data_IF_198227552602
#
_entry.id   IF_198227552602
#
_cell.length_a   1.000
_cell.length_b   1.000
_cell.length_c   1.000
_cell.angle_alpha   90.00
_cell.angle_beta   90.00
_cell.angle_gamma   90.00
#
_symmetry.space_group_name_H-M   'P 1'
#
loop_
_entity.id
_entity.type
_entity.pdbx_description
1 polymer ?
#
# COMPACT_ATOMS: atom_id res chain seq x y z
N UNK A 1 -24.88 -25.09 -25.95
CA UNK A 1 -26.47 -25.27 -26.17
C UNK A 1 -26.41 -26.28 -24.40
N UNK A 2 -26.02 -27.19 -24.03
CA UNK A 2 -25.23 -27.88 -22.32
C UNK A 2 -25.57 -26.77 -21.20
N UNK A 3 -24.46 -25.28 -22.04
CA UNK A 3 -24.54 -24.47 -20.86
C UNK A 3 -25.32 -23.77 -20.40
N UNK A 4 -26.15 -23.17 -21.29
CA UNK A 4 -27.76 -22.38 -21.26
C UNK A 4 -29.00 -23.08 -20.30
N UNK A 5 -28.83 -24.61 -20.76
CA UNK A 5 -29.66 -25.58 -20.20
C UNK A 5 -29.84 -25.14 -18.63
N UNK A 6 -28.60 -25.46 -17.72
CA UNK A 6 -27.70 -24.97 -16.41
C UNK A 6 -27.31 -24.01 -15.74
N UNK A 7 -28.15 -22.67 -16.83
CA UNK A 7 -28.17 -21.69 -16.42
C UNK A 7 -26.33 -21.32 -15.51
N UNK A 8 -25.42 -21.77 -16.09
CA UNK A 8 -24.24 -21.33 -15.57
C UNK A 8 -23.83 -20.09 -16.07
N UNK A 9 -23.40 -19.16 -15.36
CA UNK A 9 -23.16 -17.95 -15.39
C UNK A 9 -21.69 -18.00 -15.66
N UNK A 10 -21.21 -17.24 -17.45
CA UNK A 10 -19.73 -17.49 -17.56
C UNK A 10 -18.76 -16.10 -16.15
N UNK A 11 -17.91 -16.92 -15.20
CA UNK A 11 -16.99 -15.62 -15.44
C UNK A 11 -15.94 -15.20 -15.26
N UNK A 12 -15.74 -14.42 -15.24
CA UNK A 12 -14.33 -13.72 -15.68
C UNK A 12 -13.71 -13.64 -14.26
N UNK A 13 -12.11 -13.69 -14.78
CA UNK A 13 -10.74 -13.73 -13.74
C UNK A 13 -10.12 -12.30 -13.56
N UNK A 14 -10.07 -12.21 -12.36
CA UNK A 14 -9.82 -10.87 -11.99
C UNK A 14 -8.84 -11.02 -11.06
N UNK A 15 -6.96 -10.73 -11.32
CA UNK A 15 -6.63 -11.20 -10.30
C UNK A 15 -5.69 -9.55 -10.71
N UNK A 16 -5.65 -9.43 -9.08
CA UNK A 16 -4.89 -7.76 -8.36
C UNK A 16 -3.80 -8.29 -7.81
N UNK A 17 -2.62 -7.55 -8.08
CA UNK A 17 -1.79 -7.84 -7.26
C UNK A 17 -1.30 -7.23 -6.28
N UNK A 18 -0.52 -7.71 -5.14
CA UNK A 18 0.04 -6.78 -4.15
C UNK A 18 0.41 -5.32 -4.35
N UNK A 19 0.00 -4.13 -3.71
CA UNK A 19 1.10 -2.58 -4.10
C UNK A 19 0.39 -2.29 -5.11
N UNK A 20 -0.43 -2.41 -5.81
CA UNK A 20 -1.36 -1.70 -6.84
C UNK A 20 -2.19 -0.43 -5.94
N UNK A 21 -2.25 0.25 -6.93
CA UNK A 21 -3.08 1.45 -6.75
C UNK A 21 -4.56 1.73 -7.34
N UNK A 22 -5.20 2.23 -6.86
CA UNK A 22 -6.99 2.58 -7.26
C UNK A 22 -6.52 2.43 -9.17
N UNK A 23 -5.77 3.35 -9.54
CA UNK A 23 -5.36 3.53 -10.91
C UNK A 23 -4.86 2.20 -11.74
N UNK A 24 -4.23 1.73 -10.87
CA UNK A 24 -3.59 0.11 -11.50
C UNK A 24 -4.58 -0.72 -11.70
N UNK A 25 -5.66 -0.75 -10.49
CA UNK A 25 -6.30 -1.57 -10.68
C UNK A 25 -7.64 -1.44 -11.30
N UNK A 26 -8.17 0.05 -11.84
CA UNK A 26 -9.20 0.71 -12.88
C UNK A 26 -8.10 -0.41 -14.59
N UNK A 27 -6.81 -0.12 -14.38
CA UNK A 27 -6.59 -0.51 -15.80
C UNK A 27 -6.64 -2.39 -16.00
N UNK A 28 -6.59 -2.84 -14.96
CA UNK A 28 -6.91 -4.67 -14.73
C UNK A 28 -8.63 -4.74 -14.95
N UNK A 29 -9.18 -3.59 -14.47
CA UNK A 29 -10.78 -4.27 -14.55
C UNK A 29 -10.99 -3.85 -15.99
N UNK A 30 -10.80 -2.95 -16.37
CA UNK A 30 -10.54 -2.36 -17.78
C UNK A 30 -10.16 -3.45 -18.84
N UNK A 31 -8.68 -3.83 -19.01
CA UNK A 31 -8.75 -5.08 -19.77
C UNK A 31 -8.77 -6.02 -18.97
N UNK A 32 -9.59 -6.64 -18.17
CA UNK A 32 -10.84 -8.05 -17.69
C UNK A 32 -11.71 -7.92 -18.78
N UNK A 33 -12.38 -6.56 -19.22
CA UNK A 33 -13.58 -6.41 -19.46
C UNK A 33 -14.36 -6.08 -18.90
N UNK A 34 -14.56 -6.01 -17.31
CA UNK A 34 -15.50 -6.33 -16.19
C UNK A 34 -15.89 -4.11 -16.02
N UNK A 35 -15.67 -3.50 -17.25
CA UNK A 35 -16.06 -2.23 -17.21
C UNK A 35 -15.30 -1.10 -17.43
N UNK A 36 -15.11 0.14 -17.48
CA UNK A 36 -14.66 1.27 -18.12
C UNK A 36 -13.63 1.70 -17.07
N UNK A 37 -12.13 2.23 -17.25
CA UNK A 37 -11.82 2.73 -16.06
C UNK A 37 -12.41 3.87 -15.23
N UNK A 38 -12.93 4.48 -15.98
CA UNK A 38 -12.81 6.02 -15.35
C UNK A 38 -14.17 5.58 -14.56
N UNK A 39 -15.14 4.45 -14.70
CA UNK A 39 -16.45 4.34 -13.83
C UNK A 39 -16.41 3.81 -12.75
N UNK A 40 -15.05 2.95 -12.64
CA UNK A 40 -14.46 2.00 -11.09
C UNK A 40 -13.84 3.07 -10.65
N UNK A 41 -12.59 4.17 -11.07
CA UNK A 41 -11.84 5.52 -10.79
C UNK A 41 -12.97 5.76 -9.77
N UNK A 42 -14.60 6.19 -10.13
CA UNK A 42 -15.02 7.14 -9.64
C UNK A 42 -15.63 6.27 -8.21
N UNK A 43 -15.92 4.84 -8.58
CA UNK A 43 -16.49 4.29 -7.69
C UNK A 43 -16.00 3.95 -6.60
N UNK A 44 -14.25 4.00 -6.91
CA UNK A 44 -13.23 3.59 -5.66
C UNK A 44 -13.01 5.22 -5.36
N UNK A 45 -13.52 6.11 -5.52
CA UNK A 45 -12.89 7.45 -4.83
C UNK A 45 -14.29 7.93 -4.25
N UNK A 46 -15.51 7.33 -4.34
CA UNK A 46 -16.68 8.38 -3.43
C UNK A 46 -16.54 8.16 -2.32
N UNK A 47 -16.59 9.18 -1.92
CA UNK A 47 -16.30 9.30 -0.50
C UNK A 47 -17.54 8.88 0.59
N UNK A 48 -18.83 8.96 -0.19
CA UNK A 48 -19.75 8.86 0.34
C UNK A 48 -20.11 7.41 0.69
N UNK A 49 -19.67 6.30 -0.78
CA UNK A 49 -19.63 4.91 -0.48
C UNK A 49 -18.84 4.65 -0.04
N UNK A 50 -17.73 5.16 0.16
CA UNK A 50 -16.40 4.63 1.56
C UNK A 50 -17.44 4.52 3.01
N UNK A 51 -17.82 6.06 3.23
CA UNK A 51 -18.44 5.63 4.45
C UNK A 51 -19.63 4.77 4.73
N UNK A 52 -20.73 4.94 3.68
CA UNK A 52 -21.75 3.67 3.31
C UNK A 52 -21.21 2.15 3.42
N UNK A 53 -19.89 2.37 3.54
CA UNK A 53 -19.64 0.47 3.46
C UNK A 53 -18.76 0.91 4.95
N UNK A 54 -18.82 1.71 6.11
CA UNK A 54 -18.40 1.79 7.14
C UNK A 54 -17.18 2.03 7.33
N UNK A 55 -16.25 2.86 6.11
CA UNK A 55 -14.97 3.02 6.40
C UNK A 55 -14.53 4.53 6.56
N UNK A 56 -13.67 4.55 7.61
CA UNK A 56 -13.33 5.96 7.81
C UNK A 56 -11.80 6.51 6.85
N UNK A 57 -12.34 6.71 5.59
CA UNK A 57 -11.46 7.17 5.03
C UNK A 57 -11.86 8.50 3.58
N UNK A 58 -11.00 8.71 3.20
CA UNK A 58 -11.71 9.48 1.70
C UNK A 58 -12.31 8.62 0.30
N UNK A 59 -11.17 8.10 -0.04
CA UNK A 59 -11.15 6.78 -1.09
C UNK A 59 -10.76 5.21 -0.47
N UNK A 60 -11.15 4.69 -1.52
CA UNK A 60 -11.16 2.81 -1.04
C UNK A 60 -9.59 2.71 -1.43
N UNK A 61 -8.70 3.61 -1.38
CA UNK A 61 -7.28 3.16 -1.68
C UNK A 61 -6.57 2.97 -0.33
N UNK A 62 -5.73 1.39 -0.51
CA UNK A 62 -5.51 0.29 0.56
C UNK A 62 -6.49 -0.39 1.63
N UNK A 63 -7.91 -0.19 0.33
CA UNK A 63 -9.08 -1.44 1.01
C UNK A 63 -8.85 -2.26 0.11
N UNK A 64 -8.78 -1.98 -1.35
CA UNK A 64 -9.08 -2.95 -2.08
C UNK A 64 -8.25 -3.88 -2.48
N UNK A 65 -8.44 -5.23 -1.09
CA UNK A 65 -7.46 -6.20 -1.08
C UNK A 65 -7.00 -7.21 -2.50
N UNK A 66 -5.70 -7.38 -2.14
CA UNK A 66 -5.30 -8.02 -3.66
C UNK A 66 -5.13 -9.07 -3.44
N UNK A 67 -6.23 -9.75 -4.43
CA UNK A 67 -6.52 -11.55 -4.27
C UNK A 67 -7.27 -11.97 -5.86
N UNK A 68 -7.32 -12.91 -6.03
CA UNK A 68 -8.20 -13.33 -7.30
C UNK A 68 -9.32 -13.40 -7.10
N UNK A 69 -10.42 -12.75 -8.26
CA UNK A 69 -11.79 -12.55 -8.06
C UNK A 69 -12.30 -13.41 -9.24
N UNK A 70 -13.45 -13.62 -9.15
CA UNK A 70 -14.29 -14.20 -10.30
C UNK A 70 -15.69 -13.26 -10.54
N UNK A 71 -16.25 -12.44 -11.80
CA UNK A 71 -16.85 -11.43 -11.93
C UNK A 71 -17.62 -12.35 -12.61
N UNK A 72 -19.59 -11.65 -12.98
CA UNK A 72 -19.65 -12.61 -14.20
C UNK A 72 -19.63 -11.14 -15.37
N UNK A 73 -19.75 -11.07 -16.29
CA UNK A 73 -19.30 -9.83 -16.81
C UNK A 73 -20.25 -8.36 -16.96
N UNK A 74 -21.29 -8.53 -16.51
CA UNK A 74 -22.28 -7.32 -16.20
C UNK A 74 -22.15 -6.91 -15.14
N UNK A 75 -21.14 -7.37 -14.51
CA UNK A 75 -20.77 -6.72 -13.17
C UNK A 75 -20.73 -5.53 -12.89
N UNK A 76 -21.51 -4.44 -11.78
CA UNK A 76 -21.19 -3.15 -11.86
C UNK A 76 -20.00 -2.61 -11.36
N UNK A 77 -19.16 -1.55 -11.08
CA UNK A 77 -18.12 -0.92 -10.65
C UNK A 77 -18.10 -1.13 -8.78
N UNK A 78 -19.32 -0.28 -8.34
CA UNK A 78 -19.16 -0.24 -7.02
C UNK A 78 -19.39 -2.37 -6.03
N UNK A 79 -20.32 -3.09 -6.72
CA UNK A 79 -19.75 -4.71 -7.09
C UNK A 79 -18.44 -5.07 -6.54
N UNK A 80 -17.90 -4.87 -7.64
CA UNK A 80 -16.24 -5.14 -7.64
C UNK A 80 -15.84 -4.74 -6.35
N UNK A 81 -16.17 -3.13 -6.27
CA UNK A 81 -15.24 -2.24 -5.15
C UNK A 81 -15.59 -3.19 -3.77
N UNK A 82 -16.98 -3.23 -3.37
CA UNK A 82 -17.58 -4.18 -2.52
C UNK A 82 -16.84 -5.42 -1.95
N UNK A 83 -17.01 -6.51 -3.20
CA UNK A 83 -16.57 -7.39 -3.36
C UNK A 83 -14.86 -7.28 -2.63
N UNK A 84 -13.96 -6.45 -2.78
CA UNK A 84 -13.10 -6.36 -2.63
C UNK A 84 -12.54 -6.11 -1.08
N UNK A 85 -13.29 -4.86 -0.99
CA UNK A 85 -13.43 -4.13 0.43
C UNK A 85 -13.67 -5.31 1.58
N UNK A 86 -15.04 -5.93 1.39
CA UNK A 86 -15.23 -7.57 1.83
C UNK A 86 -13.98 -8.21 2.34
N UNK A 87 -13.55 -8.41 1.42
CA UNK A 87 -12.25 -9.35 1.34
C UNK A 87 -11.07 -8.83 2.50
N UNK A 88 -11.10 -7.71 1.89
CA UNK A 88 -10.22 -6.47 3.03
C UNK A 88 -10.61 -7.19 4.60
N UNK A 89 -12.14 -6.81 4.98
CA UNK A 89 -12.43 -6.31 6.22
C UNK A 89 -12.37 -8.30 6.50
N UNK A 90 -12.35 -9.47 6.05
CA UNK A 90 -12.05 -10.44 6.43
C UNK A 90 -11.13 -11.25 6.85
N UNK A 91 -9.50 -10.23 5.77
CA UNK A 91 -8.43 -10.31 6.39
C UNK A 91 -8.11 -9.59 7.70
N UNK A 92 -8.29 -8.17 7.72
CA UNK A 92 -8.64 -7.53 8.92
C UNK A 92 -9.10 -7.64 9.79
N UNK A 93 -9.26 -8.32 10.25
CA UNK A 93 -9.84 -9.20 11.43
C UNK A 93 -10.10 -8.53 13.04
N UNK A 94 -11.32 -8.70 13.70
CA UNK A 94 -10.88 -7.91 15.14
C UNK A 94 -9.75 -8.15 15.92
N UNK A 95 -9.36 -9.43 15.90
CA UNK A 95 -7.79 -9.41 16.46
C UNK A 95 -7.10 -8.15 16.10
N UNK A 96 -6.69 -8.57 14.70
CA UNK A 96 -6.06 -7.04 13.74
C UNK A 96 -6.62 -5.59 14.63
N UNK A 97 -7.77 -5.62 14.33
CA UNK A 97 -8.06 -3.99 15.03
C UNK A 97 -8.16 -3.96 16.58
N UNK A 98 -8.08 -5.04 17.48
CA UNK A 98 -7.61 -4.91 18.36
C UNK A 98 -5.94 -4.74 19.04
N UNK A 99 -5.50 -5.20 18.02
CA UNK A 99 -4.02 -5.02 17.98
C UNK A 99 -3.63 -3.69 17.31
N UNK A 100 -3.85 -2.91 16.31
CA UNK A 100 -3.92 -2.22 15.98
C UNK A 100 -4.21 -0.49 17.35
N UNK A 101 -5.23 -0.86 17.80
CA UNK A 101 -5.77 -0.37 19.05
C UNK A 101 -4.65 -0.26 20.34
N UNK A 102 -4.00 -1.38 20.40
CA UNK A 102 -2.88 -1.61 21.62
C UNK A 102 -1.39 -0.79 20.89
N UNK A 103 -1.57 -0.66 19.43
CA UNK A 103 -0.34 0.14 19.29
C UNK A 103 -0.98 1.92 19.03
N UNK A 104 -1.79 2.18 19.97
CA UNK A 104 -2.27 3.33 19.60
C UNK A 104 -2.36 3.77 17.73
N UNK A 105 -2.70 2.91 17.06
CA UNK A 105 -3.06 3.73 15.93
C UNK A 105 -4.69 3.20 15.43
N UNK A 106 -5.00 3.62 14.41
CA UNK A 106 -6.42 3.72 13.45
C UNK A 106 -6.28 2.38 12.90
N UNK A 107 -7.36 1.75 12.18
CA UNK A 107 -6.93 1.03 11.28
C UNK A 107 -6.22 1.51 9.27
N UNK A 108 -7.15 2.74 9.97
CA UNK A 108 -6.65 3.54 7.99
C UNK A 108 -5.26 3.75 8.92
N UNK A 109 -4.35 4.05 9.65
CA UNK A 109 -2.73 4.64 9.98
C UNK A 109 -2.31 3.07 9.74
N UNK A 110 -3.20 2.32 9.97
CA UNK A 110 -2.13 0.40 9.86
C UNK A 110 -2.01 0.42 8.07
N UNK A 111 -3.06 0.62 7.64
CA UNK A 111 -3.33 0.39 6.29
C UNK A 111 -2.42 1.35 5.49
N UNK A 112 -2.11 2.81 5.99
CA UNK A 112 -1.15 3.77 5.72
C UNK A 112 0.27 3.15 5.69
N UNK A 113 0.79 2.36 7.01
CA UNK A 113 1.94 2.30 7.27
C UNK A 113 2.28 0.92 6.53
N UNK A 114 0.83 -0.15 6.19
CA UNK A 114 1.22 -1.37 5.32
C UNK A 114 1.81 -1.17 4.08
N UNK A 115 0.63 0.36 3.20
CA UNK A 115 0.78 0.49 1.86
C UNK A 115 2.27 0.84 1.76
N UNK A 116 3.05 1.84 2.62
CA UNK A 116 4.48 2.40 2.35
C UNK A 116 5.27 0.95 2.41
N UNK A 117 5.53 0.08 3.50
CA UNK A 117 5.86 -1.14 3.57
C UNK A 117 5.66 -2.42 2.73
N UNK A 118 4.79 -1.90 1.91
CA UNK A 118 4.49 -3.19 0.62
C UNK A 118 5.37 -2.40 -0.68
N UNK A 119 5.33 -0.93 -0.68
CA UNK A 119 6.25 -0.16 -1.77
C UNK A 119 7.62 -0.29 -1.66
N UNK A 120 8.20 -0.43 -0.02
CA UNK A 120 9.88 -0.67 0.00
C UNK A 120 10.47 -1.56 -0.22
N UNK A 121 9.93 -3.36 -0.12
CA UNK A 121 10.36 -4.14 -0.16
C UNK A 121 9.82 -5.23 -1.22
N UNK A 122 10.55 -5.99 -2.07
CA UNK A 122 10.13 -7.65 -2.45
C UNK A 122 10.78 -8.20 -1.62
N UNK A 123 11.86 -8.32 -0.77
CA UNK A 123 11.92 -9.24 0.28
C UNK A 123 10.58 -9.19 1.38
N UNK A 124 10.67 -10.17 0.94
CA UNK A 124 9.37 -10.50 2.11
C UNK A 124 9.91 -10.68 3.68
N UNK A 125 11.05 -11.47 3.92
CA UNK A 125 11.31 -11.00 5.14
C UNK A 125 11.97 -9.92 5.98
N UNK A 126 11.87 -9.25 4.87
CA UNK A 126 12.57 -7.75 5.59
C UNK A 126 11.40 -6.98 6.03
N UNK A 127 10.02 -7.30 5.63
CA UNK A 127 8.79 -6.44 6.04
C UNK A 127 8.99 -5.94 7.19
N UNK A 128 8.71 -6.75 8.42
CA UNK A 128 8.58 -7.05 9.74
C UNK A 128 10.29 -6.08 10.16
N UNK A 129 11.61 -6.04 9.57
CA UNK A 129 11.99 -4.99 10.14
C UNK A 129 12.09 -3.82 9.31
N UNK A 130 11.85 -3.39 7.75
CA UNK A 130 11.40 -2.11 7.86
C UNK A 130 10.23 -1.77 8.73
N UNK A 131 8.93 -2.38 9.10
CA UNK A 131 7.81 -1.89 9.34
C UNK A 131 8.64 -1.80 10.99
N UNK A 132 9.67 -1.81 11.62
CA UNK A 132 10.74 -1.59 12.93
C UNK A 132 11.41 -0.40 12.91
N UNK A 133 11.82 0.07 11.68
CA UNK A 133 12.49 1.56 11.46
C UNK A 133 11.17 2.39 11.10
N UNK A 134 10.35 1.82 9.89
CA UNK A 134 8.83 3.08 10.46
C UNK A 134 8.47 3.61 11.95
N UNK A 135 8.42 2.42 12.40
CA UNK A 135 7.51 2.21 14.00
C UNK A 135 9.10 3.23 15.16
N UNK A 136 9.90 2.80 15.08
CA UNK A 136 11.01 3.80 15.88
C UNK A 136 10.89 5.28 15.14
N UNK A 137 10.90 5.30 13.89
CA UNK A 137 11.26 6.91 13.03
C UNK A 137 9.54 7.53 13.59
N UNK A 138 8.48 7.23 14.12
CA UNK A 138 7.40 7.45 14.40
C UNK A 138 7.32 7.68 15.45
N UNK A 139 7.65 7.18 16.51
CA UNK A 139 7.91 7.28 18.29
C UNK A 139 9.05 8.13 18.33
N UNK A 140 10.30 8.57 17.51
CA UNK A 140 11.11 10.20 17.41
C UNK A 140 10.36 10.55 16.66
N UNK A 141 8.84 11.20 16.54
CA UNK A 141 9.04 11.97 15.71
C UNK A 141 10.01 12.72 14.55
N UNK A 142 10.29 11.68 13.93
CA UNK A 142 11.19 11.62 12.70
C UNK A 142 10.31 11.76 11.39
N UNK A 143 10.82 12.20 10.29
CA UNK A 143 9.90 12.05 9.12
C UNK A 143 10.06 10.28 8.59
N UNK A 144 9.59 10.41 7.91
CA UNK A 144 9.42 8.35 7.64
C UNK A 144 10.41 8.87 6.19
N UNK A 145 10.39 9.64 5.03
CA UNK A 145 11.36 9.57 4.08
C UNK A 145 11.72 8.61 3.30
N UNK A 146 10.10 8.69 2.80
CA UNK A 146 9.74 7.27 1.81
C UNK A 146 9.42 7.58 0.37
N UNK A 147 10.24 7.17 -0.34
CA UNK A 147 10.38 7.46 -1.77
C UNK A 147 8.91 7.51 -2.23
N UNK A 148 8.17 6.40 -2.34
CA UNK A 148 7.72 5.66 -2.88
C UNK A 148 6.29 6.65 -2.57
N UNK A 149 5.93 7.54 -0.89
CA UNK A 149 5.14 8.51 -0.86
C UNK A 149 4.82 9.69 -1.57
N UNK A 150 6.39 9.83 -2.29
CA UNK A 150 6.45 11.28 -2.92
C UNK A 150 5.82 11.11 -4.36
N UNK A 151 6.29 9.45 -4.80
CA UNK A 151 6.17 9.11 -6.19
C UNK A 151 4.27 8.89 -6.27
N UNK A 152 3.89 8.52 -5.38
CA UNK A 152 2.78 8.54 -5.36
C UNK A 152 1.77 10.06 -5.64
N UNK A 153 1.98 10.84 -4.54
CA UNK A 153 1.55 12.47 -4.82
C UNK A 153 2.31 13.05 -5.83
N UNK A 154 2.47 12.31 -7.38
CA UNK A 154 3.02 13.06 -8.54
C UNK A 154 1.98 12.62 -9.60
N UNK A 155 1.07 13.52 -10.00
CA UNK A 155 0.72 13.21 -11.15
C UNK A 155 1.47 12.90 -12.37
N UNK A 156 1.21 12.25 -12.80
CA UNK A 156 1.78 11.38 -14.36
C UNK A 156 3.36 11.24 -14.24
N UNK A 157 3.59 10.77 -13.05
CA UNK A 157 5.06 10.18 -12.87
C UNK A 157 5.47 9.31 -14.00
N UNK A 158 6.64 10.58 -14.70
CA UNK A 158 7.40 9.71 -16.03
C UNK A 158 8.60 8.55 -15.32
N UNK A 159 8.58 8.08 -14.24
CA UNK A 159 9.48 7.01 -13.91
C UNK A 159 10.99 7.98 -13.31
N UNK A 160 11.01 8.60 -13.13
CA UNK A 160 12.15 9.53 -12.40
C UNK A 160 12.12 10.57 -11.53
N UNK A 161 12.65 10.28 -10.29
CA UNK A 161 11.99 10.65 -9.40
C UNK A 161 13.84 12.05 -9.06
N UNK A 162 13.12 13.23 -9.12
CA UNK A 162 13.84 13.94 -9.09
C UNK A 162 14.00 14.69 -7.73
N UNK A 163 15.52 15.47 -7.57
CA UNK A 163 15.41 16.29 -6.27
C UNK A 163 14.43 17.55 -5.91
N UNK A 164 13.55 17.87 -6.86
CA UNK A 164 12.79 18.93 -7.25
C UNK A 164 11.75 18.04 -6.46
N UNK A 165 11.26 17.02 -6.90
CA UNK A 165 10.10 16.06 -6.31
C UNK A 165 10.40 16.16 -4.78
N UNK A 166 11.22 15.36 -4.55
CA UNK A 166 11.53 15.16 -3.05
C UNK A 166 11.85 16.46 -1.97
N UNK A 167 11.96 17.87 -2.72
CA UNK A 167 11.96 19.24 -2.12
C UNK A 167 10.21 19.55 -2.05
N UNK A 168 9.39 19.17 -2.55
CA UNK A 168 8.30 19.76 -3.17
C UNK A 168 7.32 19.62 -2.33
N UNK A 169 6.55 20.59 -1.25
CA UNK A 169 5.48 19.97 -0.37
C UNK A 169 4.45 19.57 -0.81
N UNK A 170 4.32 18.45 -0.58
CA UNK A 170 2.73 17.76 -0.82
C UNK A 170 2.10 17.18 0.56
N UNK A 171 0.87 17.16 0.34
CA UNK A 171 0.51 16.12 1.76
C UNK A 171 0.87 14.34 1.92
N UNK A 172 1.43 13.69 0.55
CA UNK A 172 2.03 12.83 0.68
C UNK A 172 3.63 12.86 0.79
N UNK A 173 4.37 13.69 0.57
CA UNK A 173 5.54 14.10 0.60
C UNK A 173 6.55 13.66 2.01
N UNK A 174 7.09 12.51 2.60
CA UNK A 174 7.12 12.28 3.62
C UNK A 174 8.66 12.56 4.60
N UNK A 175 9.50 13.23 2.80
CA UNK A 175 10.91 13.88 3.10
C UNK A 175 9.90 15.58 3.57
N UNK A 176 8.48 16.07 3.66
CA UNK A 176 8.41 17.56 3.79
C UNK A 176 7.48 17.06 5.33
N UNK A 177 6.85 16.49 5.34
CA UNK A 177 5.62 16.33 6.48
C UNK A 177 6.48 14.97 7.57
N UNK A 178 5.80 15.06 9.01
CA UNK A 178 6.17 14.48 9.76
C UNK A 178 5.16 12.86 10.22
N UNK A 179 4.88 12.26 10.47
CA UNK A 179 4.35 11.38 10.66
C UNK A 179 3.73 10.25 9.48
N UNK A 180 2.72 10.07 9.02
CA UNK A 180 2.11 9.23 8.28
C UNK A 180 1.61 10.41 7.30
N UNK A 181 1.20 9.84 6.03
CA UNK A 181 0.77 10.71 5.56
C UNK A 181 -0.96 10.63 5.17
N UNK A 182 -1.69 11.54 4.51
CA UNK A 182 -3.37 11.25 4.77
C UNK A 182 -3.87 9.65 4.69
N UNK A 183 -3.07 9.30 3.57
CA UNK A 183 -4.25 7.93 3.30
C UNK A 183 -2.63 7.12 2.81
N UNK A 184 -3.14 6.03 2.52
CA UNK A 184 -2.48 4.70 1.72
C UNK A 184 -2.13 4.87 0.42
N UNK A 185 -1.14 4.70 0.31
CA UNK A 185 -0.45 5.11 -1.66
C UNK A 185 -0.52 3.66 -2.23
N UNK A 186 -1.00 2.77 -1.58
CA UNK A 186 -1.22 1.07 -2.14
C UNK A 186 -2.16 0.73 -1.88
N UNK A 187 -2.84 -0.77 -2.73
CA UNK A 187 -3.19 -1.86 -1.78
C UNK A 187 -2.50 -2.64 -0.88
N UNK A 188 -2.34 -2.76 -0.06
CA UNK A 188 -1.32 -3.58 0.76
C UNK A 188 -1.88 -5.24 0.79
N UNK A 189 -0.52 -6.37 0.54
CA UNK A 189 -1.00 -7.49 1.03
C UNK A 189 -1.07 -7.98 2.34
N UNK A 190 -1.32 -9.30 2.49
CA UNK A 190 -1.44 -9.85 3.94
C UNK A 190 -0.29 -9.10 4.95
N UNK A 191 0.62 -10.13 4.21
CA UNK A 191 2.28 -9.84 5.15
C UNK A 191 2.71 -8.25 5.32
N UNK A 192 1.94 -7.29 4.36
CA UNK A 192 2.45 -5.79 4.86
C UNK A 192 1.63 -5.42 6.00
N UNK A 193 0.33 -5.92 5.65
CA UNK A 193 -0.98 -5.81 7.06
C UNK A 193 -0.19 -6.33 8.58
N UNK A 194 0.38 -7.71 8.53
CA UNK A 194 0.59 -8.18 9.70
C UNK A 194 1.92 -7.26 9.79
N UNK A 195 3.23 -7.36 8.33
CA UNK A 195 4.55 -6.67 9.57
C UNK A 195 3.96 -5.13 10.11
N UNK A 196 3.01 -4.13 9.73
CA UNK A 196 2.31 -3.35 10.17
C UNK A 196 2.32 -3.01 11.67
N UNK A 197 1.75 -4.08 11.85
CA UNK A 197 1.11 -4.68 13.42
C UNK A 197 1.66 -5.37 14.37
N UNK A 198 2.71 -6.05 13.56
CA UNK A 198 3.79 -7.04 14.39
C UNK A 198 5.10 -6.69 13.92
N UNK A 199 5.64 -5.36 13.93
CA UNK A 199 7.66 -5.05 13.68
C UNK A 199 7.80 -6.08 14.73
N UNK A 200 9.11 -6.01 14.09
CA UNK A 200 10.35 -6.74 15.27
C UNK A 200 10.73 -5.94 16.05
N UNK A 201 11.52 -5.90 17.10
CA UNK A 201 11.88 -5.02 18.39
C UNK A 201 13.19 -5.09 17.73
N UNK A 202 14.09 -3.70 17.00
CA UNK A 202 15.33 -3.30 16.95
C UNK A 202 15.40 -2.03 17.24
N UNK A 203 16.63 -1.27 16.99
CA UNK A 203 17.06 -0.16 17.16
C UNK A 203 16.98 0.90 15.70
N UNK A 204 16.76 0.06 14.92
CA UNK A 204 17.24 0.40 13.29
C UNK A 204 16.20 2.21 13.32
N UNK A 205 17.05 2.93 12.87
CA UNK A 205 16.43 4.04 11.83
C UNK A 205 16.82 4.25 10.25
N UNK A 206 17.56 3.48 10.15
CA UNK A 206 17.92 3.64 8.65
C UNK A 206 17.97 2.01 7.88
N UNK A 207 17.60 1.88 6.61
CA UNK A 207 18.32 1.01 5.77
C UNK A 207 18.22 2.20 4.49
N UNK A 208 19.34 1.15 3.70
CA UNK A 208 19.82 1.13 2.35
C UNK A 208 19.85 0.23 1.40
N UNK A 209 19.32 -0.08 0.16
CA UNK A 209 19.28 -0.86 -0.93
C UNK A 209 20.97 -1.93 -0.88
N UNK A 210 21.16 -2.70 -1.08
CA UNK A 210 21.93 -3.53 -1.54
C UNK A 210 21.73 -3.98 -3.02
N UNK A 211 22.52 -4.09 -3.70
CA UNK A 211 22.87 -4.64 -4.99
C UNK A 211 21.77 -6.04 -5.18
N UNK A 212 21.74 -6.91 -3.66
CA UNK A 212 21.08 -8.34 -3.90
C UNK A 212 19.88 -7.85 -3.92
N UNK A 213 18.79 -6.98 -4.00
CA UNK A 213 17.78 -6.75 -3.42
C UNK A 213 17.17 -6.44 -2.07
N UNK A 214 18.10 -6.84 -1.04
CA UNK A 214 17.76 -7.04 0.04
C UNK A 214 18.53 -5.58 0.77
N UNK A 215 18.23 -4.95 2.08
CA UNK A 215 18.69 -3.25 2.49
C UNK A 215 20.12 -3.87 3.90
N UNK A 216 20.63 -3.05 4.08
CA UNK A 216 21.54 -2.40 5.02
C UNK A 216 20.64 -1.74 6.35
N UNK A 217 20.82 -2.10 7.41
CA UNK A 217 20.10 -1.55 8.45
C UNK A 217 20.90 -0.68 9.64
N UNK A 218 20.63 0.40 9.77
CA UNK A 218 21.72 1.18 10.59
C UNK A 218 20.74 1.56 11.90
N UNK A 219 21.13 2.03 12.78
CA UNK A 219 20.83 2.34 14.58
C UNK A 219 20.92 4.49 13.95
N UNK A 220 21.83 4.90 13.34
CA UNK A 220 22.15 5.91 13.01
C UNK A 220 22.34 6.55 12.33
N UNK A 221 22.76 7.83 11.81
CA UNK A 221 23.13 8.28 10.20
C UNK A 221 24.37 7.94 9.94
N UNK A 222 25.53 8.21 11.08
CA UNK A 222 27.04 8.18 10.58
C UNK A 222 26.97 6.29 9.57
N UNK A 223 26.58 5.33 10.64
CA UNK A 223 26.46 4.18 9.95
C UNK A 223 25.78 4.14 8.70
N UNK A 224 24.17 4.66 8.24
CA UNK A 224 23.64 4.95 7.15
C UNK A 224 24.72 5.62 6.23
N UNK A 225 25.10 6.16 6.32
CA UNK A 225 26.09 7.37 5.17
C UNK A 225 27.09 6.31 4.57
N UNK A 226 27.56 5.78 5.92
CA UNK A 226 28.55 4.40 5.81
C UNK A 226 28.16 3.52 4.69
N UNK A 227 27.46 2.98 4.65
CA UNK A 227 26.29 2.14 4.08
C UNK A 227 26.22 2.35 2.66
N UNK A 228 25.38 3.68 2.57
CA UNK A 228 25.10 4.37 1.39
C UNK A 228 26.49 4.40 0.37
N UNK A 229 27.54 5.04 1.06
CA UNK A 229 28.56 5.36 0.08
C UNK A 229 29.63 3.14 -0.25
N UNK A 230 29.09 2.35 0.78
CA UNK A 230 29.55 0.95 0.05
C UNK A 230 28.80 0.79 -1.25
N UNK A 231 27.50 0.68 -0.69
CA UNK A 231 26.67 -0.41 -1.29
C UNK A 231 26.00 1.08 -2.73
N UNK A 232 25.95 2.03 -2.27
CA UNK A 232 24.90 2.81 -3.54
C UNK A 232 26.36 3.71 -4.47
N UNK A 233 27.44 4.00 -3.66
CA UNK A 233 28.34 4.65 -4.59
C UNK A 233 29.17 4.28 -4.84
N UNK A 234 29.60 3.10 -4.46
CA UNK A 234 30.61 2.15 -4.83
C UNK A 234 32.00 2.89 -3.89
N UNK A 235 32.00 3.71 -3.20
CA UNK A 235 33.45 3.91 -2.68
C UNK A 235 33.49 3.51 -1.61
N UNK A 236 34.84 2.79 -1.11
CA UNK A 236 35.43 2.16 -0.34
C UNK A 236 35.66 3.27 1.25
#
# INVERSE_FOLDING_TARGET
LTTMVKGAVKLYKLTIPEGYNIYQIADLVAAAGLGIQSDFIRAATDTNFVHKIGLNADTFEGYLFPDTYLFPKDVGPNSIVSTMVSRFKSVFNLKWEARAEELGFSVHQVVTLASIIEKETGAAFERPIISSVFHNRLNKRMRLESDPTVIYGIKNFDGNLTRKHLSTPTPYNTYKIRGLPPGPIANPGRESLKAALYPVDTAFLYFVAKKDRTHHFSTNLREHNRAVRQYQLGRK
#
